data_IF_642092509704
#
_entry.id   IF_642092509704
#
_cell.length_a   1.000
_cell.length_b   1.000
_cell.length_c   1.000
_cell.angle_alpha   90.00
_cell.angle_beta   90.00
_cell.angle_gamma   90.00
#
_symmetry.space_group_name_H-M   'P 1'
#
loop_
_entity.id
_entity.type
_entity.pdbx_description
1 polymer ?
#
# COMPACT_ATOMS: atom_id res chain seq x y z
N UNK A 1 -1.38 19.86 -2.95
CA UNK A 1 -1.30 18.28 -3.66
C UNK A 1 -0.36 17.98 -3.33
N UNK A 2 0.26 16.50 -3.29
CA UNK A 2 1.48 15.96 -3.15
C UNK A 2 1.92 16.64 -4.66
N UNK A 3 3.40 16.67 -5.08
CA UNK A 3 3.67 17.21 -6.40
C UNK A 3 4.94 15.82 -6.30
N UNK A 4 5.89 15.68 -5.72
CA UNK A 4 6.73 15.30 -6.09
C UNK A 4 7.06 13.92 -5.09
N UNK A 5 7.17 12.91 -4.89
CA UNK A 5 7.08 11.53 -3.87
C UNK A 5 7.79 9.93 -4.31
N UNK A 6 7.96 9.53 -2.98
CA UNK A 6 8.65 8.42 -3.28
C UNK A 6 7.43 7.41 -1.94
N UNK A 7 6.73 6.22 -3.11
CA UNK A 7 5.96 5.41 -2.41
C UNK A 7 6.87 4.50 -2.25
N UNK A 8 7.21 3.47 -0.78
CA UNK A 8 7.93 2.28 -0.52
C UNK A 8 6.78 1.56 -0.42
N UNK A 9 7.14 0.06 -0.32
CA UNK A 9 6.43 -0.83 -0.53
C UNK A 9 7.10 -2.40 -0.14
N UNK A 10 7.28 -2.64 1.07
CA UNK A 10 7.68 -3.83 1.65
C UNK A 10 6.78 -5.13 2.42
N UNK A 11 5.71 -4.86 1.92
CA UNK A 11 4.70 -5.66 2.30
C UNK A 11 4.29 -7.34 2.18
N UNK A 12 5.12 -7.12 0.49
CA UNK A 12 4.53 -8.29 0.26
C UNK A 12 5.90 -8.74 -0.47
N UNK A 13 6.33 -10.15 -1.00
CA UNK A 13 7.28 -11.04 -1.33
C UNK A 13 7.92 -10.01 -2.93
N UNK A 14 7.17 -8.89 -3.57
CA UNK A 14 7.41 -8.43 -4.23
C UNK A 14 7.81 -6.60 -3.86
N UNK A 15 8.70 -6.28 -2.98
CA UNK A 15 8.83 -5.39 -2.40
C UNK A 15 9.35 -4.40 -3.79
N UNK A 16 8.60 -2.60 -3.67
CA UNK A 16 8.98 -1.86 -4.69
C UNK A 16 9.02 -0.79 -4.59
N UNK A 17 9.73 0.18 -5.08
CA UNK A 17 9.35 1.60 -4.57
C UNK A 17 9.13 2.42 -6.28
N UNK A 18 8.03 3.25 -6.01
CA UNK A 18 7.34 4.20 -7.23
C UNK A 18 7.91 5.68 -6.71
N UNK A 19 8.56 6.35 -7.78
CA UNK A 19 9.28 7.56 -7.38
C UNK A 19 8.15 8.59 -8.76
N UNK A 20 7.56 9.72 -8.12
CA UNK A 20 6.78 10.68 -9.37
C UNK A 20 8.14 11.84 -8.91
N UNK A 21 8.59 12.29 -9.87
CA UNK A 21 9.29 13.49 -9.93
C UNK A 21 9.19 14.62 -11.23
N UNK A 22 9.02 15.84 -11.23
CA UNK A 22 8.84 16.34 -12.00
C UNK A 22 7.87 16.07 -13.29
N UNK A 23 6.40 15.78 -12.71
CA UNK A 23 5.47 15.19 -13.44
C UNK A 23 5.70 13.36 -14.33
N UNK A 24 7.29 13.32 -14.31
CA UNK A 24 7.78 11.88 -14.29
C UNK A 24 7.50 10.52 -13.42
N UNK A 25 7.28 9.67 -14.05
CA UNK A 25 7.08 8.19 -12.67
C UNK A 25 8.11 7.28 -13.35
N UNK A 26 9.05 7.07 -11.78
CA UNK A 26 9.69 6.11 -12.15
C UNK A 26 9.09 4.68 -11.21
N UNK A 27 9.70 3.41 -11.72
CA UNK A 27 9.36 2.21 -11.07
C UNK A 27 10.53 1.42 -10.62
N UNK A 28 10.89 0.77 -9.34
CA UNK A 28 11.65 -0.22 -9.75
C UNK A 28 11.43 -1.27 -8.47
N UNK A 29 11.15 -2.57 -9.02
CA UNK A 29 11.31 -3.70 -7.66
C UNK A 29 12.75 -3.95 -7.22
N UNK A 30 12.69 -4.04 -5.80
CA UNK A 30 13.98 -4.20 -4.87
C UNK A 30 13.67 -5.34 -4.82
N UNK A 31 15.25 -5.85 -5.07
CA UNK A 31 15.79 -7.50 -4.81
C UNK A 31 15.86 -8.01 -3.39
N UNK A 32 14.46 -8.37 -3.15
CA UNK A 32 14.25 -9.52 -1.90
C UNK A 32 14.91 -10.65 -1.78
N UNK A 33 16.03 -11.06 -1.17
CA UNK A 33 16.53 -12.12 -0.48
C UNK A 33 15.96 -11.87 0.85
N UNK A 34 15.63 -12.62 1.63
CA UNK A 34 14.79 -12.05 2.90
C UNK A 34 16.43 -12.04 3.94
N UNK A 35 17.40 -12.20 3.67
CA UNK A 35 18.46 -12.06 4.31
C UNK A 35 19.19 -10.37 4.35
N UNK A 36 18.93 -9.44 3.09
CA UNK A 36 19.08 -8.54 2.97
C UNK A 36 18.27 -7.28 3.29
N UNK A 37 17.54 -7.10 4.26
CA UNK A 37 16.74 -5.82 4.57
C UNK A 37 17.71 -4.34 4.41
N UNK A 38 18.86 -4.48 5.01
CA UNK A 38 19.97 -3.44 4.63
C UNK A 38 19.95 -2.73 3.19
N UNK A 39 20.00 -3.71 2.34
CA UNK A 39 19.95 -3.12 1.15
C UNK A 39 18.55 -2.44 0.31
N UNK A 40 17.33 -1.94 1.02
CA UNK A 40 16.64 -1.26 0.71
C UNK A 40 17.00 0.16 0.75
N UNK A 41 17.69 0.49 2.13
CA UNK A 41 18.38 1.84 1.91
C UNK A 41 19.08 2.09 1.10
N UNK A 42 20.20 1.36 0.75
CA UNK A 42 20.97 1.84 -0.46
C UNK A 42 20.26 1.64 -1.75
N UNK A 43 19.36 0.62 -1.69
CA UNK A 43 18.52 0.85 -3.09
C UNK A 43 17.88 2.14 -3.43
N UNK A 44 17.34 2.89 -2.60
CA UNK A 44 16.26 3.59 -1.95
C UNK A 44 17.36 5.01 -2.38
N UNK A 45 18.61 5.05 -2.31
CA UNK A 45 19.29 5.97 -2.29
C UNK A 45 19.87 6.10 -3.84
N UNK A 46 20.63 4.81 -3.89
CA UNK A 46 20.64 4.67 -5.76
C UNK A 46 20.09 4.94 -6.45
N UNK A 47 18.55 4.89 -6.09
CA UNK A 47 16.96 4.94 -7.49
C UNK A 47 17.12 6.58 -7.17
N UNK A 48 17.37 7.49 -5.79
CA UNK A 48 17.30 8.68 -5.93
C UNK A 48 18.70 9.62 -6.70
N UNK A 49 19.53 9.12 -6.71
CA UNK A 49 21.15 9.43 -7.52
C UNK A 49 20.47 8.84 -8.73
N UNK A 50 20.43 8.36 -9.64
CA UNK A 50 19.81 7.69 -10.82
C UNK A 50 18.94 8.75 -11.46
N UNK A 51 17.82 8.91 -10.65
CA UNK A 51 16.73 10.40 -11.13
C UNK A 51 17.25 11.60 -10.97
N UNK A 52 18.22 11.83 -10.34
CA UNK A 52 18.95 13.51 -10.07
C UNK A 52 17.52 14.22 -8.67
N UNK A 53 17.00 13.12 -7.82
CA UNK A 53 16.24 13.51 -6.84
C UNK A 53 16.51 14.36 -5.73
N UNK A 54 16.23 15.21 -5.02
CA UNK A 54 16.54 16.41 -4.53
C UNK A 54 15.42 16.44 -3.15
N UNK A 55 15.54 15.73 -2.17
CA UNK A 55 14.38 15.64 -1.05
C UNK A 55 14.63 17.14 -0.25
N UNK A 56 13.24 17.55 -0.30
CA UNK A 56 13.48 18.97 0.52
C UNK A 56 12.08 18.62 1.26
N UNK A 57 11.43 19.70 1.71
CA UNK A 57 10.19 19.85 2.82
C UNK A 57 8.97 19.46 1.81
N UNK A 58 8.91 19.79 0.89
CA UNK A 58 7.92 19.77 -0.15
C UNK A 58 8.12 18.54 -0.69
N UNK A 59 8.87 17.58 -0.86
CA UNK A 59 9.03 16.12 -0.93
C UNK A 59 7.98 15.07 0.01
N UNK A 60 7.58 14.32 -0.61
CA UNK A 60 6.92 13.21 0.13
C UNK A 60 7.18 11.88 0.17
N UNK A 61 7.01 11.34 1.21
CA UNK A 61 7.44 9.72 1.31
C UNK A 61 5.43 9.20 1.78
N UNK A 62 5.61 8.14 0.79
CA UNK A 62 3.87 7.17 1.14
C UNK A 62 4.95 6.00 1.38
N UNK A 63 4.32 5.59 2.58
CA UNK A 63 4.41 3.81 2.77
C UNK A 63 3.32 3.15 2.76
N UNK A 64 3.82 1.94 2.55
CA UNK A 64 2.23 1.45 2.30
C UNK A 64 2.21 0.34 3.87
N UNK A 65 1.23 0.43 4.69
CA UNK A 65 0.87 -0.01 6.17
C UNK A 65 0.49 -1.29 6.25
N UNK A 66 0.35 -1.93 5.05
CA UNK A 66 -0.09 -3.31 4.81
C UNK A 66 -1.59 -3.87 4.33
N UNK A 67 -2.13 -4.58 5.01
CA UNK A 67 -1.62 -5.66 5.74
C UNK A 67 -0.79 -6.54 4.79
N UNK A 68 0.23 -7.06 5.41
CA UNK A 68 1.39 -7.70 4.90
C UNK A 68 2.50 -8.14 5.64
N UNK A 69 3.92 -8.32 5.55
CA UNK A 69 4.85 -8.61 6.20
C UNK A 69 5.08 -7.33 7.09
N UNK A 70 5.21 -8.08 8.41
CA UNK A 70 5.19 -7.43 9.39
C UNK A 70 6.95 -6.54 9.75
N UNK A 71 8.21 -7.62 9.29
CA UNK A 71 9.48 -6.75 9.08
C UNK A 71 9.68 -5.82 8.01
N UNK A 72 8.78 -6.40 7.06
CA UNK A 72 8.42 -4.99 5.66
C UNK A 72 8.18 -4.41 6.01
N UNK A 73 6.95 -4.01 6.64
CA UNK A 73 6.16 -2.98 7.48
C UNK A 73 7.47 -1.73 7.79
N UNK A 74 7.86 -2.62 8.85
CA UNK A 74 8.81 -2.11 9.98
C UNK A 74 10.05 -1.56 8.86
N UNK A 75 10.71 -2.02 8.64
CA UNK A 75 11.66 -1.73 7.56
C UNK A 75 11.32 -0.42 6.72
N UNK A 76 10.24 -0.36 5.71
CA UNK A 76 9.80 0.94 4.83
C UNK A 76 9.31 2.04 5.97
N UNK A 77 8.82 1.65 6.89
CA UNK A 77 8.86 3.12 8.33
C UNK A 77 10.01 3.31 8.78
N UNK A 78 11.12 2.87 8.93
CA UNK A 78 12.13 2.99 9.77
C UNK A 78 13.21 3.76 8.49
N UNK A 79 13.38 3.33 7.13
CA UNK A 79 13.62 4.10 6.48
C UNK A 79 13.35 5.39 5.57
N UNK A 80 11.43 5.42 5.84
CA UNK A 80 10.77 7.17 6.05
C UNK A 80 11.37 7.65 6.97
N UNK A 81 10.88 7.17 8.14
CA UNK A 81 11.65 8.21 9.88
C UNK A 81 12.97 8.64 9.04
N UNK A 82 14.09 7.88 9.01
CA UNK A 82 15.53 8.58 8.55
C UNK A 82 15.89 9.19 7.95
N UNK A 83 15.15 9.00 6.42
CA UNK A 83 14.46 10.68 5.63
C UNK A 83 13.75 11.51 6.04
N UNK A 84 13.38 11.20 6.85
CA UNK A 84 12.27 12.54 7.07
C UNK A 84 13.35 13.01 7.87
N UNK A 85 14.09 12.50 8.81
CA UNK A 85 14.89 13.24 10.16
C UNK A 85 16.55 14.12 9.59
N UNK A 86 16.40 13.50 8.37
CA UNK A 86 17.33 14.48 7.30
C UNK A 86 17.06 15.52 6.81
N UNK A 87 15.74 15.33 6.03
CA UNK A 87 15.08 16.03 5.09
C UNK A 87 14.03 16.74 5.25
N UNK A 88 13.40 16.81 6.73
CA UNK A 88 12.45 17.05 7.04
C UNK A 88 11.16 16.99 5.96
N UNK A 89 10.98 16.00 5.62
CA UNK A 89 10.32 15.63 4.33
C UNK A 89 9.04 15.01 5.16
N UNK A 90 7.54 15.02 4.34
CA UNK A 90 6.36 14.70 5.21
C UNK A 90 6.23 13.15 4.94
N UNK A 91 6.21 12.40 6.10
CA UNK A 91 5.37 10.87 5.55
C UNK A 91 3.84 10.89 5.71
N UNK A 92 3.30 10.36 4.28
CA UNK A 92 1.80 9.73 4.11
C UNK A 92 1.68 7.99 4.21
N UNK A 93 0.74 7.82 4.55
CA UNK A 93 0.51 6.48 4.49
C UNK A 93 -0.54 6.06 3.54
N UNK A 94 -0.62 4.67 3.12
CA UNK A 94 -1.72 3.75 2.54
C UNK A 94 -1.75 2.29 3.16
N UNK A 95 -2.93 1.90 2.82
CA UNK A 95 -2.98 0.31 3.37
C UNK A 95 -3.89 -0.28 1.90
N UNK A 96 -3.74 -1.75 1.69
CA UNK A 96 -3.81 -2.40 0.45
C UNK A 96 -5.57 -2.60 0.51
N UNK A 97 -6.22 -2.12 1.38
CA UNK A 97 -7.73 -2.02 1.25
C UNK A 97 -8.27 -0.79 0.58
N UNK A 98 -7.78 0.23 0.84
CA UNK A 98 -7.50 1.84 -0.16
C UNK A 98 -7.24 1.45 -1.56
N UNK A 99 -6.02 0.76 -1.89
CA UNK A 99 -4.98 0.96 -2.83
C UNK A 99 -6.33 0.16 -3.79
N UNK A 100 -6.62 -0.95 -3.16
CA UNK A 100 -7.80 -1.72 -4.11
C UNK A 100 -9.27 -1.44 -4.38
N UNK A 101 -9.65 -0.20 -3.33
CA UNK A 101 -10.79 0.06 -3.59
C UNK A 101 -10.74 1.57 -4.59
N UNK A 102 -9.50 2.25 -4.62
CA UNK A 102 -8.96 3.30 -5.45
C UNK A 102 -9.69 3.26 -6.84
N UNK A 103 -9.96 2.63 -7.42
CA UNK A 103 -10.52 2.91 -8.96
C UNK A 103 -12.39 2.90 -8.91
N UNK A 104 -12.87 2.42 -7.55
CA UNK A 104 -14.31 2.39 -7.86
C UNK A 104 -14.83 3.62 -6.52
N UNK A 105 -13.71 4.29 -5.73
CA UNK A 105 -14.01 5.64 -5.05
C UNK A 105 -14.90 6.91 -5.58
N UNK A 106 -14.78 6.73 -7.11
CA UNK A 106 -15.98 7.90 -7.56
C UNK A 106 -17.50 7.34 -7.53
N UNK A 107 -17.74 5.95 -7.47
CA UNK A 107 -19.22 5.64 -7.38
C UNK A 107 -20.03 5.75 -5.79
N UNK A 108 -19.15 6.42 -5.41
CA UNK A 108 -19.86 6.99 -4.01
C UNK A 108 -20.54 5.65 -3.12
N UNK A 109 -20.45 4.84 -3.56
CA UNK A 109 -20.88 3.59 -3.16
C UNK A 109 -19.92 2.84 -1.88
N UNK A 110 -21.02 1.50 -0.79
CA UNK A 110 -20.16 0.85 0.11
C UNK A 110 -19.29 0.13 -0.67
N UNK A 111 -17.74 -0.36 -0.08
CA UNK A 111 -16.92 -0.74 -0.79
C UNK A 111 -16.32 -1.46 0.10
N UNK A 112 -16.60 -3.14 0.18
CA UNK A 112 -15.81 -3.75 0.79
C UNK A 112 -14.33 -4.42 -0.21
N UNK A 113 -13.54 -4.16 0.34
CA UNK A 113 -11.99 -4.38 0.31
C UNK A 113 -11.30 -5.45 0.61
N UNK A 114 -11.17 -6.32 0.18
CA UNK A 114 -10.59 -7.96 0.47
C UNK A 114 -9.24 -8.04 0.08
N UNK A 115 -8.26 -8.55 1.72
CA UNK A 115 -6.96 -9.25 1.19
C UNK A 115 -6.59 -10.22 1.99
N UNK A 116 -5.52 -10.94 0.86
CA UNK A 116 -5.28 -11.96 1.61
C UNK A 116 -3.88 -11.69 2.32
N UNK A 117 -3.89 -12.22 3.46
CA UNK A 117 -2.14 -12.81 4.25
C UNK A 117 -2.35 -14.00 4.74
N UNK A 118 -0.90 -14.49 4.39
CA UNK A 118 -0.29 -15.89 4.14
C UNK A 118 -2.00 -16.32 4.44
N UNK A 119 -2.27 -17.43 5.67
CA UNK A 119 -3.61 -18.67 5.49
C UNK A 119 -4.82 -17.55 5.97
N UNK A 120 -5.08 -16.16 5.82
CA UNK A 120 -6.00 -15.69 6.28
C UNK A 120 -6.40 -14.69 5.50
N UNK A 121 -7.73 -14.53 5.23
CA UNK A 121 -8.46 -13.08 4.25
C UNK A 121 -9.05 -12.34 5.30
N UNK A 122 -8.73 -10.88 5.31
CA UNK A 122 -9.07 -9.75 6.17
C UNK A 122 -10.13 -9.16 5.14
N UNK A 123 -10.99 -8.61 5.46
CA UNK A 123 -12.03 -7.55 4.90
C UNK A 123 -11.66 -6.43 5.50
N UNK A 124 -12.13 -4.71 4.82
CA UNK A 124 -12.36 -3.63 5.04
C UNK A 124 -13.33 -3.09 4.49
N UNK A 125 -14.38 -2.51 5.44
CA UNK A 125 -15.77 -1.74 4.33
C UNK A 125 -15.16 -0.57 4.66
N UNK A 126 -15.40 0.47 3.10
CA UNK A 126 -15.11 1.91 2.76
C UNK A 126 -16.86 2.15 2.75
N UNK A 127 -16.81 3.06 3.47
CA UNK A 127 -18.58 3.71 3.51
C UNK A 127 -18.07 5.21 3.12
N UNK A 128 -19.14 6.23 2.14
CA UNK A 128 -18.92 7.59 1.62
C UNK A 128 -20.13 7.93 2.57
N UNK A 129 -19.70 9.58 2.80
CA UNK A 129 -20.18 10.61 3.31
C UNK A 129 -20.15 11.34 2.54
N UNK A 130 -19.29 12.25 3.05
CA UNK A 130 -18.38 13.42 2.15
C UNK A 130 -17.06 12.88 1.92
N UNK A 131 -16.27 11.77 2.13
CA UNK A 131 -15.18 11.28 1.38
C UNK A 131 -14.69 9.67 2.43
N UNK A 132 -14.43 8.68 1.68
CA UNK A 132 -14.47 7.61 1.95
C UNK A 132 -13.79 7.42 3.26
N UNK A 133 -14.29 6.60 4.46
CA UNK A 133 -13.39 6.07 5.55
C UNK A 133 -13.69 4.88 5.95
N UNK A 134 -12.52 3.57 5.79
CA UNK A 134 -12.37 2.59 5.71
C UNK A 134 -12.16 1.82 7.27
N UNK A 135 -12.76 0.55 7.39
CA UNK A 135 -13.24 0.03 8.87
C UNK A 135 -11.72 -0.52 9.36
N UNK A 136 -11.33 -0.95 10.77
CA UNK A 136 -10.41 -1.55 10.95
C UNK A 136 -10.82 -2.87 10.23
N UNK A 137 -9.36 -3.75 9.56
CA UNK A 137 -9.44 -4.47 9.39
C UNK A 137 -10.12 -5.81 9.35
N UNK A 138 -11.19 -6.66 9.60
CA UNK A 138 -11.32 -7.67 9.95
C UNK A 138 -11.34 -8.99 9.18
N UNK A 139 -10.92 -9.65 10.30
CA UNK A 139 -10.99 -11.04 9.48
C UNK A 139 -12.37 -11.69 8.90
N UNK A 140 -12.44 -12.87 7.57
CA UNK A 140 -13.09 -13.32 7.03
C UNK A 140 -13.27 -14.64 7.78
N UNK A 141 -14.81 -15.09 8.36
CA UNK A 141 -15.36 -15.75 8.71
C UNK A 141 -16.36 -16.59 7.91
N UNK A 142 -16.24 -17.44 7.85
CA UNK A 142 -17.50 -18.76 6.87
C UNK A 142 -18.71 -18.22 6.77
N UNK A 143 -19.14 -17.70 8.12
CA UNK A 143 -20.51 -16.53 7.31
C UNK A 143 -20.58 -15.08 7.34
N UNK A 144 -19.44 -14.93 6.17
CA UNK A 144 -19.34 -13.75 5.47
C UNK A 144 -20.82 -13.68 4.61
N UNK A 145 -20.84 -12.64 4.61
CA UNK A 145 -22.39 -12.68 3.06
C UNK A 145 -22.26 -11.55 2.67
N UNK A 146 -22.28 -11.58 1.86
CA UNK A 146 -22.35 -9.85 1.15
C UNK A 146 -23.55 -8.70 0.88
N UNK A 147 -23.41 -7.86 1.64
CA UNK A 147 -24.65 -6.52 1.28
C UNK A 147 -25.23 -6.55 0.19
N UNK A 148 -25.99 -6.47 -0.17
CA UNK A 148 -26.88 -5.97 -1.13
C UNK A 148 -26.13 -4.40 -1.36
N UNK A 149 -26.03 -4.18 -2.53
CA UNK A 149 -25.54 -2.87 -3.09
C UNK A 149 -24.11 -2.26 -2.41
N UNK A 150 -22.63 -3.11 -2.51
CA UNK A 150 -21.49 -3.08 -2.33
C UNK A 150 -21.38 -3.50 -3.03
N UNK A 151 -19.89 -2.47 -3.55
CA UNK A 151 -18.79 -3.16 -4.42
C UNK A 151 -17.46 -4.17 -3.64
N UNK A 152 -17.82 -5.21 -3.94
CA UNK A 152 -16.55 -6.61 -3.40
C UNK A 152 -15.27 -6.17 -4.02
N UNK A 153 -14.53 -5.61 -3.50
CA UNK A 153 -12.63 -5.76 -4.60
C UNK A 153 -12.09 -6.61 -3.48
N UNK A 154 -11.42 -7.63 -4.55
CA UNK A 154 -10.71 -8.69 -4.15
C UNK A 154 -9.38 -8.53 -5.09
N UNK A 155 -8.49 -9.02 -4.82
CA UNK A 155 -7.07 -9.56 -6.11
C UNK A 155 -7.61 -10.84 -6.52
N UNK A 156 -7.16 -10.67 -7.91
CA UNK A 156 -7.48 -12.03 -8.66
C UNK A 156 -7.34 -13.21 -8.01
N UNK A 157 -6.42 -13.29 -7.11
CA UNK A 157 -5.56 -14.26 -6.88
C UNK A 157 -6.73 -15.26 -6.11
N UNK A 158 -7.97 -14.26 -5.42
CA UNK A 158 -8.90 -14.51 -4.57
C UNK A 158 -9.81 -15.01 -5.45
N UNK A 159 -10.00 -14.22 -6.40
CA UNK A 159 -11.45 -14.55 -7.08
C UNK A 159 -11.36 -16.26 -7.35
N UNK A 160 -10.43 -16.74 -7.34
CA UNK A 160 -10.77 -18.28 -7.83
C UNK A 160 -10.62 -19.03 -6.37
N UNK A 161 -10.62 -18.79 -5.78
CA UNK A 161 -10.89 -19.60 -4.34
C UNK A 161 -12.42 -19.85 -4.28
N UNK A 162 -12.45 -21.17 -3.75
CA UNK A 162 -13.90 -21.33 -3.25
C UNK A 162 -14.90 -20.89 -2.03
N UNK A 163 -14.14 -20.18 -1.38
CA UNK A 163 -14.99 -19.47 -0.61
C UNK A 163 -15.46 -17.75 -1.04
N UNK A 164 -15.31 -17.84 -2.45
CA UNK A 164 -16.00 -16.79 -3.10
C UNK A 164 -17.06 -17.36 -4.45
N UNK A 165 -17.07 -18.35 -4.65
CA UNK A 165 -18.26 -18.80 -5.38
C UNK A 165 -19.22 -19.14 -4.73
N UNK A 166 -19.74 -18.62 -3.68
CA UNK A 166 -20.70 -18.29 -2.94
C UNK A 166 -21.00 -16.84 -1.98
N UNK A 167 -20.71 -16.40 -2.86
CA UNK A 167 -20.74 -14.70 -2.63
C UNK A 167 -20.97 -14.08 -3.48
#
# INVERSE_FOLDING_TARGET
MIRDFLIINCTNKNNSIALKINSKFFFKNLQTNLIKNEMIVLDILAFFKENNVKTDDKFSLIVNSGPGSFSGIRIALAVAKGIQLVNNVTIYSYNYFLLNAAPYLSEKMKIISIQKTNKFYYYSEGNFKDHYTFTAPKKINFNFTNEKNSIVVAPQEIANDQIFNKI
#
